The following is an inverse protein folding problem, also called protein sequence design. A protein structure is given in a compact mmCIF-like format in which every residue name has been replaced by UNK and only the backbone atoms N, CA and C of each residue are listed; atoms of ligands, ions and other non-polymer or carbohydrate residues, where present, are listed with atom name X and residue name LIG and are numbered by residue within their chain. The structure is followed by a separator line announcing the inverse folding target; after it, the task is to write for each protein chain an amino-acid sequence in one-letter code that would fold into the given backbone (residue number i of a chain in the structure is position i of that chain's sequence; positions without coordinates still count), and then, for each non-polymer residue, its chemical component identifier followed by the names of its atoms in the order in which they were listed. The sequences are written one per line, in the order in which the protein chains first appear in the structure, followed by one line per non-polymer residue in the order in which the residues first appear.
data_IF_961994759745
#
_entry.id   IF_961994759745
#
_cell.length_a   1.000
_cell.length_b   1.000
_cell.length_c   1.000
_cell.angle_alpha   90.00
_cell.angle_beta   90.00
_cell.angle_gamma   90.00
#
_symmetry.space_group_name_H-M   'P 1'
#
loop_
_entity.id
_entity.type
_entity.pdbx_description
1 polymer ?
#
# COMPACT_ATOMS: atom_id res chain seq x y z
N UNK A 1 14.41 -9.26 30.17
CA UNK A 1 13.48 -10.25 28.90
C UNK A 1 13.18 -9.65 27.64
N UNK A 2 13.05 -10.21 27.11
CA UNK A 2 12.43 -10.46 25.81
C UNK A 2 11.10 -9.58 25.65
N UNK A 3 10.49 -8.43 25.32
CA UNK A 3 8.92 -8.77 25.05
C UNK A 3 8.55 -9.71 23.70
N UNK A 4 7.23 -10.32 25.00
CA UNK A 4 6.68 -11.66 23.81
C UNK A 4 6.42 -11.19 22.83
N UNK A 5 6.46 -11.31 21.30
CA UNK A 5 6.01 -10.53 20.26
C UNK A 5 4.57 -10.96 20.32
N UNK A 6 3.13 -9.53 19.74
CA UNK A 6 2.04 -10.08 20.14
C UNK A 6 1.77 -11.44 19.00
N UNK A 7 0.70 -12.26 19.67
CA UNK A 7 0.03 -13.21 18.71
C UNK A 7 -0.12 -13.20 17.26
N UNK A 8 -0.41 -12.16 16.64
CA UNK A 8 -0.70 -12.24 15.76
C UNK A 8 0.42 -11.53 14.26
N UNK A 9 1.55 -11.69 14.98
CA UNK A 9 2.56 -11.09 14.02
C UNK A 9 3.56 -12.72 13.51
N UNK A 10 3.34 -12.87 12.65
CA UNK A 10 4.07 -14.21 11.80
C UNK A 10 5.29 -14.99 12.62
N UNK A 11 5.34 -15.80 12.89
CA UNK A 11 6.34 -16.86 13.13
C UNK A 11 7.24 -16.45 12.56
N UNK A 12 8.69 -16.67 13.36
CA UNK A 12 10.27 -16.85 12.58
C UNK A 12 10.09 -18.38 11.58
N UNK A 13 10.50 -18.53 10.49
CA UNK A 13 10.30 -19.77 9.50
C UNK A 13 11.25 -20.74 9.89
N UNK A 14 12.21 -19.87 10.57
CA UNK A 14 13.84 -21.38 10.75
C UNK A 14 14.70 -20.74 9.60
N UNK A 15 15.30 -22.05 9.37
CA UNK A 15 16.06 -22.12 7.91
C UNK A 15 14.83 -22.89 6.75
N UNK A 16 15.54 -22.22 5.57
CA UNK A 16 14.69 -22.44 4.27
C UNK A 16 15.37 -22.43 3.07
N UNK A 17 14.95 -23.72 1.71
CA UNK A 17 15.70 -23.33 1.07
C UNK A 17 15.31 -22.71 -0.36
N UNK A 18 15.64 -22.06 -1.37
CA UNK A 18 14.75 -21.31 -2.31
C UNK A 18 14.17 -22.13 -3.44
N UNK A 19 13.27 -21.95 -3.52
CA UNK A 19 12.23 -22.86 -3.97
C UNK A 19 12.60 -23.23 -5.43
N UNK A 20 12.97 -25.12 -6.28
CA UNK A 20 13.15 -25.16 -7.45
C UNK A 20 12.18 -25.53 -7.96
N UNK A 21 10.84 -25.86 -8.36
CA UNK A 21 9.54 -25.71 -8.98
C UNK A 21 9.33 -25.01 -9.77
N UNK A 22 8.54 -24.86 -11.21
CA UNK A 22 7.93 -23.81 -12.28
C UNK A 22 7.12 -23.32 -11.47
N UNK A 23 6.48 -23.85 -11.16
CA UNK A 23 4.69 -23.40 -10.51
C UNK A 23 5.26 -22.54 -8.96
N UNK A 24 4.17 -22.14 -9.06
CA UNK A 24 4.51 -20.89 -7.60
C UNK A 24 3.69 -21.65 -6.85
N UNK A 25 4.31 -21.73 -5.47
CA UNK A 25 4.13 -22.75 -4.13
C UNK A 25 4.16 -21.41 -3.22
N UNK A 26 3.92 -22.46 -1.91
CA UNK A 26 4.44 -21.36 -0.29
C UNK A 26 5.80 -22.35 -0.60
N UNK A 27 6.68 -21.64 0.05
CA UNK A 27 8.47 -21.89 0.45
C UNK A 27 7.75 -22.37 1.93
N UNK A 28 8.47 -23.81 2.69
CA UNK A 28 8.37 -23.45 3.67
C UNK A 28 9.61 -23.98 4.44
N UNK A 29 9.88 -23.41 5.49
CA UNK A 29 10.88 -23.46 6.54
C UNK A 29 10.78 -23.76 7.36
N UNK A 30 11.88 -24.50 8.52
CA UNK A 30 11.80 -25.26 9.66
C UNK A 30 11.11 -25.38 10.45
N UNK A 31 10.76 -24.20 10.67
CA UNK A 31 9.56 -23.73 11.89
C UNK A 31 8.28 -23.45 11.17
N UNK A 32 8.21 -22.39 10.32
CA UNK A 32 6.96 -21.96 9.53
C UNK A 32 7.03 -21.51 7.96
N UNK A 33 6.22 -21.09 7.11
CA UNK A 33 5.89 -20.65 6.16
C UNK A 33 6.96 -19.37 5.92
N UNK A 34 7.95 -19.87 5.02
CA UNK A 34 9.29 -18.95 4.83
C UNK A 34 8.95 -17.69 3.59
N UNK A 35 8.14 -17.99 2.57
CA UNK A 35 7.52 -17.24 1.40
C UNK A 35 6.63 -17.72 0.21
N UNK A 36 6.33 -16.95 -1.03
CA UNK A 36 5.60 -18.02 -1.89
C UNK A 36 6.32 -17.16 -3.32
N UNK A 37 6.55 -18.64 -4.16
CA UNK A 37 6.79 -18.69 -5.61
C UNK A 37 7.81 -19.61 -6.01
N UNK A 38 7.83 -19.45 -7.48
CA UNK A 38 8.61 -20.72 -7.53
C UNK A 38 10.60 -20.18 -8.12
N UNK A 39 10.94 -20.81 -8.70
CA UNK A 39 12.36 -20.78 -8.92
C UNK A 39 12.65 -19.86 -9.39
N UNK A 40 12.10 -19.03 -10.65
CA UNK A 40 12.67 -17.81 -11.30
C UNK A 40 12.28 -16.56 -10.47
N UNK A 41 11.18 -16.70 -10.05
CA UNK A 41 10.75 -15.23 -9.09
C UNK A 41 9.98 -16.16 -7.91
N UNK A 42 10.59 -15.33 -6.56
CA UNK A 42 9.94 -15.58 -5.31
C UNK A 42 9.69 -14.35 -4.57
N UNK A 43 9.24 -14.80 -3.62
CA UNK A 43 9.31 -13.92 -1.89
C UNK A 43 9.38 -14.56 -0.95
N UNK A 44 10.57 -14.13 -0.24
CA UNK A 44 11.05 -14.62 1.24
C UNK A 44 11.26 -13.59 2.37
N UNK A 45 11.10 -14.45 3.78
CA UNK A 45 11.39 -13.47 4.96
C UNK A 45 12.84 -13.26 4.87
N UNK A 46 13.47 -11.81 5.02
CA UNK A 46 14.46 -11.68 5.14
C UNK A 46 14.65 -10.80 7.44
N UNK A 47 15.37 -10.86 7.39
CA UNK A 47 16.31 -10.27 8.65
C UNK A 47 15.82 -9.06 8.66
N UNK A 48 14.98 -7.89 9.43
CA UNK A 48 14.78 -6.64 9.60
C UNK A 48 15.86 -6.17 9.19
N UNK A 49 17.39 -6.49 9.93
CA UNK A 49 18.65 -5.34 9.65
C UNK A 49 18.78 -5.22 8.19
N UNK A 50 19.01 -6.21 7.32
CA UNK A 50 18.92 -6.58 5.92
C UNK A 50 17.82 -5.73 5.31
N UNK A 51 16.74 -5.59 5.29
CA UNK A 51 15.92 -5.20 5.04
C UNK A 51 15.84 -3.64 4.80
N UNK A 52 16.74 -3.19 6.38
CA UNK A 52 16.53 -1.26 6.65
C UNK A 52 17.76 -1.44 5.67
N UNK A 53 19.04 -2.20 6.02
CA UNK A 53 20.36 -1.35 4.92
C UNK A 53 19.50 -1.53 3.61
N UNK A 54 18.85 -2.41 2.65
CA UNK A 54 18.34 -2.01 1.44
C UNK A 54 17.91 -0.58 0.95
N UNK A 55 17.18 -0.87 2.06
CA UNK A 55 15.65 0.32 1.81
C UNK A 55 16.49 1.50 2.04
N UNK A 56 17.60 1.83 3.08
CA UNK A 56 18.51 2.97 3.13
C UNK A 56 19.13 3.19 1.96
N UNK A 57 19.84 2.59 1.38
CA UNK A 57 20.61 2.33 0.02
C UNK A 57 19.77 2.82 -1.21
N UNK A 58 18.63 2.49 -1.08
CA UNK A 58 18.28 1.84 -2.91
C UNK A 58 16.71 2.82 -2.75
N UNK A 59 16.14 2.95 -1.33
CA UNK A 59 14.45 3.39 -1.83
C UNK A 59 14.84 4.97 -1.77
N UNK A 60 14.41 5.46 -2.51
CA UNK A 60 14.14 7.17 -2.76
C UNK A 60 14.26 7.81 -1.81
N UNK A 61 13.59 7.63 -0.99
CA UNK A 61 13.60 8.16 0.84
C UNK A 61 14.65 8.14 1.60
N UNK A 62 15.10 7.10 1.68
CA UNK A 62 16.56 6.52 2.19
C UNK A 62 15.95 6.49 3.94
N UNK A 63 14.60 6.24 4.17
CA UNK A 63 13.83 6.18 5.59
C UNK A 63 13.47 4.82 5.90
N UNK A 64 13.21 5.07 6.86
CA UNK A 64 12.94 3.26 7.27
C UNK A 64 11.29 3.99 8.18
N UNK A 65 10.69 2.61 8.42
CA UNK A 65 9.23 2.95 9.45
C UNK A 65 10.09 2.15 10.88
N UNK A 66 9.85 1.74 12.11
CA UNK A 66 10.45 1.64 12.94
C UNK A 66 9.50 0.75 13.15
N UNK A 67 8.29 0.53 12.95
CA UNK A 67 6.93 0.10 13.03
C UNK A 67 6.71 -1.19 12.10
N UNK A 68 7.63 -1.50 11.35
CA UNK A 68 7.56 -2.81 10.40
C UNK A 68 7.74 -3.88 11.38
N UNK A 69 7.72 -4.89 10.55
CA UNK A 69 7.70 -6.49 11.52
C UNK A 69 7.38 -7.43 10.17
N UNK A 70 6.87 -7.45 9.41
CA UNK A 70 7.26 -8.41 8.12
C UNK A 70 8.45 -7.54 6.96
N UNK A 71 8.81 -8.30 6.85
CA UNK A 71 10.11 -8.03 5.66
C UNK A 71 10.24 -9.64 4.96
N UNK A 72 10.09 -8.65 3.27
CA UNK A 72 10.46 -9.86 2.82
C UNK A 72 11.44 -9.45 1.58
N UNK A 73 12.33 -9.96 1.40
CA UNK A 73 13.29 -9.78 0.45
C UNK A 73 12.77 -10.31 -1.49
N UNK A 74 12.72 -10.09 -2.67
CA UNK A 74 12.32 -10.36 -4.06
C UNK A 74 13.89 -10.97 -4.39
N UNK A 75 13.02 -12.20 -4.97
CA UNK A 75 14.86 -13.05 -5.97
C UNK A 75 13.71 -12.70 -6.84
N UNK A 76 14.82 -12.87 -7.92
CA UNK A 76 14.20 -12.55 -9.49
C UNK A 76 15.71 -13.10 -10.24
N UNK A 77 15.72 -14.64 -10.69
CA UNK A 77 16.41 -15.87 -11.58
C UNK A 77 17.54 -15.94 -10.42
N UNK A 78 17.49 -15.89 -8.78
CA UNK A 78 18.52 -16.27 -8.01
C UNK A 78 18.88 -14.93 -7.19
N UNK A 79 18.86 -14.24 -8.08
CA UNK A 79 19.20 -13.13 -7.21
C UNK A 79 18.13 -12.00 -6.66
N UNK A 80 18.59 -11.64 -4.99
CA UNK A 80 17.62 -10.50 -4.81
C UNK A 80 17.68 -9.16 -5.48
N UNK A 81 16.40 -8.82 -6.08
CA UNK A 81 16.08 -7.47 -6.64
C UNK A 81 15.27 -6.82 -6.05
N UNK A 82 14.97 -6.98 -4.46
CA UNK A 82 13.61 -5.83 -4.22
C UNK A 82 13.82 -6.55 -2.72
N UNK A 83 13.15 -5.59 -2.24
CA UNK A 83 12.22 -5.54 -0.54
C UNK A 83 10.92 -5.45 -0.04
N UNK A 84 10.31 -5.54 0.46
CA UNK A 84 8.92 -5.25 0.78
C UNK A 84 8.79 -4.81 2.24
N UNK A 85 8.38 -3.97 2.97
CA UNK A 85 7.94 -4.17 4.10
C UNK A 85 6.75 -3.50 4.97
N UNK A 86 5.81 -4.43 6.04
CA UNK A 86 4.95 -4.13 6.03
C UNK A 86 4.91 -4.32 7.80
N UNK A 87 3.83 -3.39 8.01
CA UNK A 87 3.31 -3.25 9.57
C UNK A 87 2.74 -2.00 9.70
N UNK A 88 2.42 -1.70 11.05
CA UNK A 88 1.82 -0.91 11.43
C UNK A 88 1.91 0.79 10.42
N UNK A 89 0.70 1.02 10.40
CA UNK A 89 0.71 2.83 10.17
C UNK A 89 0.79 3.35 11.21
N UNK A 90 1.51 4.80 10.85
CA UNK A 90 1.90 5.72 11.62
C UNK A 90 1.01 5.86 13.31
N UNK A 91 -0.49 5.52 13.43
CA UNK A 91 -1.22 5.88 13.90
C UNK A 91 -2.33 4.78 14.06
N UNK A 92 -1.91 3.44 14.45
CA UNK A 92 -2.26 2.40 14.13
C UNK A 92 -3.79 2.38 14.95
N UNK A 93 -4.10 3.25 15.75
CA UNK A 93 -6.04 3.11 16.65
C UNK A 93 -6.49 3.63 15.29
N UNK A 94 -6.21 4.71 14.50
CA UNK A 94 -6.61 5.14 13.48
C UNK A 94 -7.67 4.57 12.63
N UNK A 95 -7.19 3.00 12.34
CA UNK A 95 -7.74 2.11 10.93
C UNK A 95 -9.47 2.06 10.75
N UNK A 96 -9.54 2.05 11.88
CA UNK A 96 -11.46 2.16 12.54
C UNK A 96 -12.02 3.44 11.63
N UNK A 97 -11.10 4.38 11.67
CA UNK A 97 -12.34 5.48 10.45
C UNK A 97 -12.01 5.53 9.42
N UNK A 98 -11.26 4.40 8.55
CA UNK A 98 -11.19 3.46 7.59
C UNK A 98 -12.08 3.15 7.32
N UNK A 99 -12.05 2.09 7.89
CA UNK A 99 -12.74 0.39 7.87
C UNK A 99 -13.58 0.71 9.20
N UNK A 100 -14.47 0.18 9.70
CA UNK A 100 -15.09 0.12 10.64
C UNK A 100 -14.94 -0.73 11.37
N UNK A 101 -15.00 -1.10 12.82
CA UNK A 101 -14.76 -2.05 13.72
C UNK A 101 -13.17 -3.17 13.55
N UNK A 102 -12.33 -1.83 12.91
CA UNK A 102 -10.82 -2.95 12.38
C UNK A 102 -9.88 -2.59 13.75
N UNK A 103 -9.46 -3.50 14.58
CA UNK A 103 -8.89 -3.65 15.06
C UNK A 103 -6.94 -4.02 15.54
N UNK A 104 -6.52 -3.54 16.00
CA UNK A 104 -5.34 -4.03 16.06
C UNK A 104 -4.52 -4.91 15.84
N UNK A 105 -4.10 -5.87 14.63
CA UNK A 105 -3.48 -6.36 13.81
C UNK A 105 -4.08 -7.12 12.46
N UNK A 106 -5.57 -6.59 12.59
CA UNK A 106 -6.53 -6.93 11.32
C UNK A 106 -6.20 -6.13 10.05
N UNK A 107 -5.09 -5.42 9.98
CA UNK A 107 -4.68 -4.66 9.09
C UNK A 107 -3.37 -4.30 8.88
N UNK A 108 -2.58 -4.15 7.85
CA UNK A 108 -1.19 -3.63 7.52
C UNK A 108 -1.17 -2.79 6.50
N UNK A 109 0.16 -1.57 7.03
CA UNK A 109 0.44 -0.49 5.91
C UNK A 109 1.89 -1.23 5.10
N UNK A 110 1.61 -1.39 3.75
CA UNK A 110 2.97 -1.63 2.61
C UNK A 110 3.57 0.04 3.33
N UNK A 111 4.67 -0.05 4.11
CA UNK A 111 5.70 0.79 4.72
C UNK A 111 6.60 0.89 3.46
N UNK A 112 6.87 0.29 2.71
CA UNK A 112 8.49 0.10 2.08
C UNK A 112 8.54 -0.83 0.41
N UNK A 113 8.86 0.06 -0.52
CA UNK A 113 8.77 -1.12 -1.43
C UNK A 113 9.66 -0.41 -2.24
N UNK A 114 10.76 -1.54 -2.40
CA UNK A 114 11.77 -0.83 -3.63
C UNK A 114 12.01 -2.33 -4.35
N UNK A 115 12.11 -2.34 -5.72
CA UNK A 115 13.23 -3.29 -6.56
C UNK A 115 13.62 -2.42 -7.77
N UNK A 116 14.90 -3.33 -7.73
CA UNK A 116 15.82 -2.77 -8.60
C UNK A 116 15.25 -2.72 -10.26
N UNK A 117 15.80 -1.60 -11.00
CA UNK A 117 15.21 -1.18 -12.43
C UNK A 117 15.56 -2.56 -13.33
N UNK A 118 16.67 -3.06 -13.09
CA UNK A 118 17.02 -4.40 -13.87
C UNK A 118 15.76 -5.38 -13.75
N UNK A 119 14.39 -5.55 -13.03
CA UNK A 119 13.21 -6.08 -12.72
C UNK A 119 12.38 -6.34 -13.74
N UNK A 120 12.33 -7.37 -14.37
CA UNK A 120 11.55 -7.44 -15.59
C UNK A 120 10.21 -7.04 -15.12
N UNK A 121 9.40 -6.22 -16.30
CA UNK A 121 8.58 -5.53 -15.98
C UNK A 121 7.11 -6.07 -15.28
N UNK A 122 6.55 -5.12 -14.42
CA UNK A 122 5.34 -6.10 -13.95
C UNK A 122 6.03 -6.50 -12.00
N UNK A 123 7.27 -6.81 -12.33
CA UNK A 123 7.74 -7.36 -11.10
C UNK A 123 7.25 -6.67 -9.37
N UNK A 124 7.24 -5.47 -9.74
CA UNK A 124 6.48 -4.91 -8.08
C UNK A 124 5.03 -5.61 -8.11
N UNK A 125 3.89 -5.46 -8.97
CA UNK A 125 2.96 -5.75 -9.14
C UNK A 125 2.96 -7.54 -8.59
N UNK A 126 3.60 -8.50 -8.83
CA UNK A 126 3.80 -9.51 -9.17
C UNK A 126 4.46 -10.18 -8.14
N UNK A 127 5.29 -9.36 -7.16
CA UNK A 127 5.65 -9.33 -5.86
C UNK A 127 4.51 -9.06 -5.00
N UNK A 128 3.87 -7.87 -5.15
CA UNK A 128 2.80 -7.49 -4.16
C UNK A 128 1.91 -8.74 -3.90
N UNK A 129 1.26 -9.47 -5.17
CA UNK A 129 0.72 -10.53 -5.26
C UNK A 129 0.90 -11.76 -4.53
N UNK A 130 2.62 -12.20 -4.45
CA UNK A 130 3.30 -12.96 -3.82
C UNK A 130 3.27 -12.79 -2.11
N UNK A 131 2.87 -11.80 -1.95
CA UNK A 131 3.16 -10.96 -0.62
C UNK A 131 1.73 -10.93 0.19
N UNK A 132 0.80 -11.10 -0.59
CA UNK A 132 -0.65 -11.19 -0.02
C UNK A 132 -0.93 -12.60 0.07
N UNK A 133 -0.36 -13.45 -1.08
CA UNK A 133 -0.57 -15.05 -0.80
C UNK A 133 0.21 -15.39 0.46
N UNK A 134 1.37 -14.75 0.89
CA UNK A 134 1.99 -15.21 2.01
C UNK A 134 1.52 -14.48 3.08
N UNK A 135 1.21 -13.21 2.80
CA UNK A 135 0.29 -12.56 4.12
C UNK A 135 -0.95 -12.98 4.68
N UNK A 136 -1.45 -13.57 3.70
CA UNK A 136 -3.32 -14.03 4.45
C UNK A 136 -2.80 -15.48 4.96
N UNK A 137 -1.71 -15.95 4.55
CA UNK A 137 -1.44 -18.08 5.59
C UNK A 137 -0.71 -17.34 6.88
N UNK A 138 0.47 -16.11 6.93
CA UNK A 138 1.12 -16.56 8.03
C UNK A 138 0.26 -15.04 9.31
N UNK A 139 -0.68 -14.34 8.63
CA UNK A 139 -1.01 -13.57 9.45
C UNK A 139 -2.95 -13.68 9.03
N UNK A 140 -3.53 -14.68 9.25
CA UNK A 140 -4.70 -14.97 8.76
C UNK A 140 -5.88 -13.93 9.31
N UNK A 141 -5.54 -13.40 10.72
CA UNK A 141 -6.28 -11.84 11.32
C UNK A 141 -6.55 -10.80 9.80
N UNK A 142 -5.36 -10.73 9.44
CA UNK A 142 -5.38 -9.83 8.40
C UNK A 142 -6.25 -9.50 7.57
N UNK A 143 -7.65 -8.16 7.33
CA UNK A 143 -8.04 -8.17 6.34
C UNK A 143 -8.33 -7.16 5.18
N UNK A 144 -7.42 -6.56 5.58
CA UNK A 144 -6.75 -5.31 4.42
C UNK A 144 -5.65 -4.63 4.51
N UNK A 145 -4.78 -4.21 3.34
CA UNK A 145 -3.99 -3.48 3.49
C UNK A 145 -3.60 -2.46 2.81
N UNK A 146 -3.42 -1.19 3.04
CA UNK A 146 -3.44 0.10 2.67
C UNK A 146 -1.67 0.53 2.24
N UNK A 147 -1.63 1.13 1.55
CA UNK A 147 -0.25 1.84 1.00
C UNK A 147 -0.78 3.51 0.30
N UNK A 148 0.30 4.25 0.25
CA UNK A 148 0.03 5.56 -0.48
C UNK A 148 1.01 5.46 -1.02
N UNK A 149 0.56 6.26 -2.96
CA UNK A 149 1.47 6.63 -3.78
C UNK A 149 1.76 8.46 -3.82
N UNK A 150 2.79 8.88 -3.87
CA UNK A 150 2.90 10.08 -3.88
C UNK A 150 3.43 10.64 -5.04
N UNK A 151 2.73 12.11 -5.12
CA UNK A 151 3.11 12.52 -6.67
C UNK A 151 4.49 12.86 -6.94
N UNK A 152 5.39 13.07 -6.23
CA UNK A 152 6.69 13.23 -6.00
C UNK A 152 7.55 12.05 -7.15
N UNK A 153 6.61 10.63 -6.90
CA UNK A 153 6.97 9.58 -7.81
C UNK A 153 6.50 9.60 -9.40
N UNK A 154 5.75 10.21 -9.61
CA UNK A 154 5.28 10.63 -11.13
C UNK A 154 4.34 9.66 -11.60
N UNK A 155 3.96 8.43 -11.22
CA UNK A 155 2.97 7.53 -10.82
C UNK A 155 2.12 7.72 -10.06
N UNK A 156 0.91 8.25 -10.21
CA UNK A 156 -0.58 8.16 -9.73
C UNK A 156 -1.07 6.62 -8.85
N UNK A 157 -0.12 5.80 -8.38
CA UNK A 157 0.17 4.91 -8.05
C UNK A 157 -0.52 3.53 -8.94
N UNK A 158 0.07 3.29 -10.03
CA UNK A 158 -0.25 2.38 -11.21
C UNK A 158 0.20 1.11 -10.48
N UNK A 159 1.50 0.93 -9.97
CA UNK A 159 1.77 -0.28 -9.14
C UNK A 159 0.83 -1.25 -8.50
N UNK A 160 -0.16 -0.05 -7.86
CA UNK A 160 -1.22 -0.56 -6.69
C UNK A 160 -2.47 -0.59 -7.75
N UNK A 161 -2.76 -0.06 -8.72
CA UNK A 161 -3.79 -0.20 -9.32
C UNK A 161 -3.80 -1.92 -10.03
N UNK A 162 -2.61 -2.21 -10.64
CA UNK A 162 -2.14 -3.77 -11.71
C UNK A 162 -1.97 -4.54 -10.25
N UNK A 163 -2.08 -4.12 -8.65
CA UNK A 163 -2.04 -5.49 -7.74
C UNK A 163 -3.04 -5.48 -7.31
N UNK A 164 -4.80 -4.84 -7.93
CA UNK A 164 -5.76 -4.90 -7.56
C UNK A 164 -6.42 -4.35 -6.31
N UNK A 165 -5.32 -3.20 -6.02
CA UNK A 165 -5.66 -2.20 -4.95
C UNK A 165 -7.06 -1.21 -5.08
N UNK A 166 -7.89 -1.15 -4.21
CA UNK A 166 -9.33 -0.28 -4.45
C UNK A 166 -8.62 1.12 -4.24
N UNK A 167 -8.89 2.42 -4.86
CA UNK A 167 -8.60 3.42 -4.90
C UNK A 167 -9.27 4.00 -3.85
N UNK A 168 -8.82 5.39 -2.70
CA UNK A 168 -9.94 5.78 -2.16
C UNK A 168 -9.70 7.08 -1.93
N UNK A 169 -9.30 7.99 -2.94
CA UNK A 169 -8.98 9.42 -3.13
C UNK A 169 -7.43 9.57 -2.47
N UNK A 170 -7.75 11.08 -2.77
CA UNK A 170 -6.41 11.40 -2.55
C UNK A 170 -5.91 12.51 -1.30
N UNK A 171 -5.43 12.92 -0.97
CA UNK A 171 -5.32 13.95 0.09
C UNK A 171 -4.12 15.40 -0.32
N UNK A 172 -3.90 16.32 0.16
CA UNK A 172 -3.09 17.26 0.04
C UNK A 172 -1.82 17.20 1.40
N UNK A 173 -0.61 16.88 0.80
CA UNK A 173 0.53 16.98 2.03
C UNK A 173 1.65 18.23 1.80
N UNK A 174 1.90 18.59 2.90
CA UNK A 174 2.87 19.48 2.55
C UNK A 174 4.22 18.79 3.02
N UNK A 175 5.31 19.08 1.82
CA UNK A 175 6.93 18.73 2.05
C UNK A 175 7.74 19.78 2.22
N UNK A 176 8.25 19.80 3.04
CA UNK A 176 9.51 20.32 3.20
C UNK A 176 10.44 20.43 2.49
N UNK A 177 11.17 20.98 1.64
CA UNK A 177 12.64 20.31 1.25
C UNK A 177 13.83 22.00 2.46
N UNK A 178 14.66 21.55 2.58
CA UNK A 178 15.49 22.08 3.28
C UNK A 178 16.81 21.47 3.56
N UNK A 179 18.36 21.67 2.50
CA UNK A 179 19.58 21.78 2.55
C UNK A 179 19.58 20.03 2.00
N UNK A 180 18.66 19.94 0.56
CA UNK A 180 18.58 18.91 0.01
C UNK A 180 17.86 17.57 0.57
N UNK A 181 17.23 18.31 1.40
CA UNK A 181 16.47 16.89 2.08
C UNK A 181 14.82 17.27 2.34
N UNK A 182 14.48 16.06 2.17
CA UNK A 182 12.60 16.05 2.11
C UNK A 182 12.05 15.77 3.75
N UNK A 183 11.65 16.26 4.06
CA UNK A 183 10.41 16.44 5.27
C UNK A 183 9.39 16.12 5.43
N UNK A 184 8.60 15.25 5.97
CA UNK A 184 7.19 15.13 5.58
C UNK A 184 6.38 16.58 7.00
N UNK A 185 5.61 17.35 6.53
CA UNK A 185 4.71 17.88 7.45
C UNK A 185 4.22 17.23 8.90
N UNK A 186 4.11 15.92 9.03
CA UNK A 186 3.50 15.88 10.20
C UNK A 186 5.20 15.63 10.87
N UNK A 187 6.05 15.95 10.55
CA UNK A 187 7.42 16.03 11.75
C UNK A 187 7.27 17.58 12.30
N UNK A 188 6.57 18.50 11.75
CA UNK A 188 6.35 19.28 12.47
C UNK A 188 4.86 19.46 13.81
N UNK A 189 3.77 18.58 13.66
CA UNK A 189 2.81 18.56 14.28
C UNK A 189 3.25 17.03 15.51
N UNK A 190 3.98 16.60 15.98
CA UNK A 190 4.77 15.77 16.64
C UNK A 190 5.21 16.19 17.46
N UNK A 191 4.88 16.01 18.59
CA UNK A 191 5.35 16.64 20.01
C UNK A 191 6.80 17.36 20.14
N UNK A 192 6.41 18.63 20.44
CA UNK A 192 8.29 19.54 20.85
C UNK A 192 9.14 18.71 21.41
N UNK A 193 9.09 17.60 21.84
CA UNK A 193 10.18 16.71 22.48
C UNK A 193 10.63 15.75 21.39
N UNK A 194 10.24 15.81 20.03
CA UNK A 194 10.75 15.16 19.14
C UNK A 194 12.74 16.26 18.21
N UNK A 195 13.57 15.17 18.91
CA UNK A 195 14.73 15.71 18.42
C UNK A 195 15.31 15.36 16.92
N UNK A 196 16.50 15.72 16.68
CA UNK A 196 16.78 15.41 15.43
C UNK A 196 16.34 15.88 14.28
N UNK A 197 15.76 14.89 13.32
CA UNK A 197 15.34 15.82 11.85
C UNK A 197 13.99 16.86 11.93
N UNK A 198 13.20 16.23 13.14
CA UNK A 198 11.99 17.05 13.24
C UNK A 198 12.75 18.78 14.42
N UNK A 199 13.39 18.76 14.95
CA UNK A 199 13.94 19.81 15.63
C UNK A 199 15.11 20.55 14.51
N UNK A 200 15.65 20.04 13.52
CA UNK A 200 16.61 20.87 12.74
C UNK A 200 15.84 21.41 11.79
N UNK A 201 14.29 20.90 11.13
CA UNK A 201 13.39 21.85 10.22
C UNK A 201 12.72 22.77 10.76
N UNK A 202 12.42 22.65 11.92
CA UNK A 202 11.53 23.66 13.07
C UNK A 202 12.50 24.59 13.63
N UNK A 203 13.81 24.48 13.81
CA UNK A 203 14.73 25.64 13.77
C UNK A 203 15.49 26.22 12.50
N UNK A 204 14.83 25.91 11.31
CA UNK A 204 15.38 26.20 10.12
C UNK A 204 14.40 26.35 9.02
N UNK A 205 13.18 26.66 9.24
CA UNK A 205 11.97 26.47 8.81
C UNK A 205 11.52 27.53 7.79
N UNK A 206 12.55 28.54 8.12
CA UNK A 206 12.44 29.84 7.20
C UNK A 206 13.56 29.62 6.04
N UNK A 207 13.75 28.96 6.08
CA UNK A 207 14.81 27.99 4.88
C UNK A 207 14.02 27.48 4.36
N UNK A 208 13.54 26.96 4.36
CA UNK A 208 13.03 25.30 4.25
C UNK A 208 11.82 26.01 3.14
N UNK A 209 11.75 25.04 1.38
CA UNK A 209 10.71 25.49 0.95
C UNK A 209 9.57 24.35 0.46
N UNK A 210 8.71 24.92 0.52
CA UNK A 210 7.24 23.73 0.81
C UNK A 210 6.77 23.63 -0.46
N UNK A 211 6.89 22.39 -0.42
CA UNK A 211 6.09 21.42 -1.64
C UNK A 211 4.73 21.21 -0.94
N UNK A 212 3.16 21.49 -2.17
CA UNK A 212 1.88 21.04 -2.08
C UNK A 212 1.92 19.91 -2.82
N UNK A 213 1.48 18.65 -1.94
CA UNK A 213 1.53 17.27 -3.02
C UNK A 213 0.62 16.52 -2.72
N UNK A 214 0.35 15.58 -3.62
CA UNK A 214 -0.90 14.23 -3.54
C UNK A 214 -0.32 13.52 -3.00
N UNK A 215 -1.17 12.39 -1.74
CA UNK A 215 -1.04 11.34 -1.35
C UNK A 215 -1.87 10.50 -1.85
N UNK A 216 -2.17 9.84 -2.78
CA UNK A 216 -3.06 8.89 -3.29
C UNK A 216 -3.32 7.51 -2.69
N UNK A 217 -4.70 7.53 -1.55
CA UNK A 217 -4.94 6.13 -0.82
C UNK A 217 -5.28 4.78 -1.21
N UNK A 218 -4.56 3.99 -1.41
CA UNK A 218 -4.65 2.05 -2.11
C UNK A 218 -5.22 1.42 -0.77
N UNK A 219 -5.93 0.92 -0.92
CA UNK A 219 -6.57 -0.54 0.00
C UNK A 219 -6.79 -1.50 -0.54
N UNK A 220 -5.86 -2.87 -0.36
CA UNK A 220 -5.88 -4.07 -1.09
C UNK A 220 -6.86 -5.32 0.30
N UNK A 221 -8.34 -5.26 -0.59
CA UNK A 221 -8.92 -6.60 0.78
C UNK A 221 -8.28 -7.91 0.39
N UNK A 222 -8.06 -8.36 1.60
CA UNK A 222 -7.59 -9.74 2.08
C UNK A 222 -8.30 -10.45 2.03
N UNK A 223 -9.46 -10.12 3.17
CA UNK A 223 -11.31 -10.62 3.12
C UNK A 223 -11.97 -9.42 2.22
N UNK A 224 -12.57 -9.55 1.46
CA UNK A 224 -13.35 -9.17 0.14
C UNK A 224 -14.62 -8.60 0.97
N UNK A 225 -14.75 -9.68 1.42
CA UNK A 225 -16.64 -9.39 2.47
C UNK A 225 -15.91 -8.02 3.65
N UNK A 226 -14.90 -7.22 3.64
CA UNK A 226 -14.80 -6.31 4.58
C UNK A 226 -14.95 -4.76 4.07
N UNK A 227 -14.71 -4.86 2.77
CA UNK A 227 -15.16 -3.55 1.62
C UNK A 227 -16.01 -3.41 2.35
N UNK A 228 -17.43 -3.38 2.35
CA UNK A 228 -18.50 -3.15 2.47
C UNK A 228 -18.53 -2.17 4.30
N UNK A 229 -17.47 -2.76 4.83
CA UNK A 229 -17.49 -1.74 6.36
C UNK A 229 -16.48 -0.38 6.01
N UNK A 230 -16.19 -0.10 4.78
CA UNK A 230 -14.81 1.28 4.83
C UNK A 230 -15.88 2.24 4.80
N UNK A 231 -15.78 3.01 5.64
CA UNK A 231 -16.71 4.43 5.95
C UNK A 231 -16.91 5.09 4.67
N UNK A 232 -16.43 4.83 3.24
CA UNK A 232 -16.20 5.33 2.46
C UNK A 232 -15.77 4.43 0.86
N UNK A 233 -17.00 4.47 -0.09
CA UNK A 233 -16.65 3.37 -1.11
C UNK A 233 -15.16 3.44 -1.87
N UNK A 234 -14.93 2.84 -2.74
CA UNK A 234 -13.56 3.56 -3.25
C UNK A 234 -14.18 3.66 -4.51
N UNK A 235 -13.17 4.92 -5.25
CA UNK A 235 -13.28 6.06 -6.43
C UNK A 235 -12.76 5.02 -7.55
N UNK A 236 -13.14 5.09 -8.93
CA UNK A 236 -12.12 4.99 -10.27
C UNK A 236 -11.23 5.50 -9.76
N UNK A 237 -10.40 4.53 -10.42
CA UNK A 237 -8.99 4.63 -10.97
C UNK A 237 -8.50 6.17 -11.32
N UNK A 238 -7.30 6.82 -11.26
CA UNK A 238 -6.83 8.24 -11.53
C UNK A 238 -6.32 7.89 -13.12
N UNK A 239 -6.74 8.45 -14.09
CA UNK A 239 -6.35 7.88 -15.46
C UNK A 239 -5.50 9.12 -15.99
N UNK A 240 -4.30 9.22 -16.89
CA UNK A 240 -3.42 10.35 -17.10
C UNK A 240 -4.36 11.17 -18.20
N UNK A 241 -4.33 12.87 -18.22
CA UNK A 241 -5.07 13.57 -19.40
C UNK A 241 -6.42 13.82 -18.55
N UNK A 242 -7.40 12.76 -17.45
CA UNK A 242 -8.21 12.97 -16.46
C UNK A 242 -8.34 14.06 -15.81
N UNK A 243 -9.49 14.59 -15.28
CA UNK A 243 -9.52 15.27 -13.98
C UNK A 243 -9.81 13.90 -12.89
N UNK A 244 -9.57 14.05 -11.71
CA UNK A 244 -8.71 13.42 -10.51
C UNK A 244 -10.08 13.09 -9.89
N UNK A 245 -10.36 11.59 -9.66
CA UNK A 245 -12.23 11.20 -9.37
C UNK A 245 -12.28 11.73 -8.41
N UNK A 246 -13.32 12.21 -7.95
CA UNK A 246 -13.84 13.31 -6.91
C UNK A 246 -15.13 12.77 -5.86
N UNK A 247 -14.68 12.60 -4.39
CA UNK A 247 -15.95 11.56 -4.18
C UNK A 247 -17.92 12.51 -4.13
N UNK A 248 -17.40 13.78 -4.52
CA UNK A 248 -18.55 14.53 -4.58
C UNK A 248 -19.60 14.58 -6.29
N UNK A 249 -18.54 14.41 -6.81
CA UNK A 249 -18.81 14.15 -8.11
C UNK A 249 -19.10 12.48 -8.21
N UNK A 250 -18.39 11.68 -8.24
CA UNK A 250 -18.94 10.47 -8.08
C UNK A 250 -20.48 10.62 -7.99
N UNK A 251 -21.09 11.18 -6.46
CA UNK A 251 -21.91 10.44 -6.08
C UNK A 251 -23.78 11.38 -7.11
N UNK A 252 -22.94 12.24 -7.41
CA UNK A 252 -23.86 12.99 -8.49
C UNK A 252 -24.06 12.03 -9.85
N UNK A 253 -22.70 11.71 -10.45
CA UNK A 253 -22.79 10.41 -11.63
C UNK A 253 -23.93 9.02 -11.20
N UNK A 254 -23.59 8.53 -10.07
CA UNK A 254 -24.23 7.29 -9.51
C UNK A 254 -25.98 7.66 -9.47
N UNK A 255 -25.82 9.07 -9.20
CA UNK A 255 -27.39 9.18 -8.98
C UNK A 255 -28.04 9.91 -10.28
N UNK A 256 -27.36 9.63 -11.05
CA UNK A 256 -28.62 10.12 -12.64
C UNK A 256 -28.94 8.99 -12.84
N UNK A 257 -30.47 8.49 -12.17
CA UNK A 257 -31.12 7.54 -12.82
C UNK A 257 -31.75 7.29 -14.84
N UNK A 258 -31.46 6.35 -15.14
CA UNK A 258 -31.78 5.75 -16.63
C UNK A 258 -32.91 6.52 -17.16
N UNK A 259 -32.90 8.26 -17.24
CA UNK A 259 -33.89 8.92 -18.01
C UNK A 259 -34.08 7.61 -19.53
N UNK A 260 -34.19 6.85 -19.58
CA UNK A 260 -34.85 5.79 -20.79
C UNK A 260 -35.62 5.18 -20.68
N UNK A 261 -36.58 5.61 -19.81
CA UNK A 261 -37.85 5.13 -20.30
C UNK A 261 -38.96 6.27 -19.77
N UNK A 262 -39.43 6.66 -21.02
CA UNK A 262 -40.24 7.83 -21.32
C UNK A 262 -40.42 7.91 -22.71
N UNK A 263 -40.62 6.93 -23.56
CA UNK A 263 -40.92 6.80 -25.35
C UNK A 263 -42.75 7.18 -25.10
N UNK A 264 -43.11 8.53 -25.54
CA UNK A 264 -44.28 8.54 -25.91
C UNK A 264 -44.89 7.41 -26.35
N UNK A 265 -46.24 6.76 -25.97
CA UNK A 265 -46.64 5.37 -26.84
C UNK A 265 -47.40 6.22 -27.46
N UNK A 266 -47.10 5.49 -29.13
CA UNK A 266 -47.46 5.81 -30.23
C UNK A 266 -49.45 5.65 -30.07
N UNK A 267 -50.11 7.13 -30.26
CA UNK A 267 -51.57 6.79 -30.45
C UNK A 267 -51.63 5.92 -32.02
N UNK A 268 -52.25 5.15 -31.85
CA UNK A 268 -52.39 4.12 -32.74
C UNK A 268 -53.95 4.97 -33.50
N UNK A 269 -53.74 5.53 -35.02
CA UNK A 269 -55.06 6.36 -35.51
C UNK A 269 -56.08 5.42 -35.66
N UNK A 270 -57.33 5.55 -35.17
CA UNK A 270 -58.43 5.08 -35.61
C UNK A 270 -58.91 5.72 -36.98
N UNK A 271 -59.24 4.22 -38.09
CA UNK A 271 -59.76 4.48 -39.02
C UNK A 271 -59.88 5.03 -40.48
N UNK A 272 -59.59 3.96 -41.57
CA UNK A 272 -60.40 4.44 -42.87
C UNK A 272 -60.30 2.85 -43.23
N UNK A 273 -61.83 2.82 -43.90
CA UNK A 273 -62.43 2.16 -44.52
C UNK A 273 -62.45 0.75 -43.93
#
# INVERSE_FOLDING_TARGET
MAKQKPSYHPQHPGTFTAPTTTQPGFIEGTEATAGFGHRDFYIAVIPRAEAVSIIRANHYSRRIVSNSFIHLGVWVDGVMRGVLQFGYALNPRAADKIVAGTEIGQYLELNRMWLDDIAPRNSESRALSYCFKYIKRVCPAVAWIQSFADERCGAWGVVYQAANFHYFGHHWTSFYELDGETYHSQLLSRHKASGGRAQYLRENLGRATIHRLRQFRYIYMVKQSWLKRCKVSPLPYPKPGQPLPDRRRHRRLVQVPNTAQNLPTRRTPRGAK
#
